data_IF_860721367538
#
_entry.id   IF_860721367538
#
_cell.length_a   1.000
_cell.length_b   1.000
_cell.length_c   1.000
_cell.angle_alpha   90.00
_cell.angle_beta   90.00
_cell.angle_gamma   90.00
#
_symmetry.space_group_name_H-M   'P 1'
#
loop_
_entity.id
_entity.type
_entity.pdbx_description
1 polymer ?
#
# COMPACT_ATOMS: atom_id res chain seq x y z
N UNK A 1 26.44 20.58 -6.12
CA UNK A 1 24.76 21.24 -5.92
C UNK A 1 24.58 20.61 -4.56
N UNK A 2 23.90 20.82 -3.63
CA UNK A 2 23.27 20.56 -2.42
C UNK A 2 22.03 19.96 -3.21
N UNK A 3 21.82 18.75 -2.99
CA UNK A 3 20.83 17.81 -3.44
C UNK A 3 19.49 18.05 -2.59
N UNK A 4 18.38 18.76 -2.81
CA UNK A 4 17.02 18.68 -1.75
C UNK A 4 17.20 17.84 -0.65
N UNK A 5 17.40 16.46 -0.94
CA UNK A 5 17.30 15.30 0.26
C UNK A 5 18.25 16.03 1.12
N UNK A 6 19.93 16.47 0.94
CA UNK A 6 20.89 16.71 1.52
C UNK A 6 20.37 17.45 2.97
N UNK A 7 19.06 18.62 2.66
CA UNK A 7 18.62 19.76 3.79
C UNK A 7 17.59 18.36 4.44
N UNK A 8 16.72 17.21 3.66
CA UNK A 8 15.78 16.81 4.66
C UNK A 8 16.23 15.41 5.19
N UNK A 9 17.64 14.84 4.99
CA UNK A 9 18.28 13.07 5.34
C UNK A 9 19.67 13.79 6.03
N UNK A 10 20.01 12.79 6.88
CA UNK A 10 21.53 12.68 7.79
C UNK A 10 21.65 11.45 6.80
N UNK A 11 22.79 11.67 5.98
CA UNK A 11 23.23 10.21 5.44
C UNK A 11 24.64 10.06 5.52
N UNK A 12 25.38 10.62 6.63
CA UNK A 12 26.43 10.21 7.12
C UNK A 12 26.58 9.04 7.72
N UNK A 13 25.74 8.41 8.25
CA UNK A 13 25.35 7.40 9.35
C UNK A 13 25.16 5.73 7.98
N UNK A 14 24.95 4.50 8.52
CA UNK A 14 25.23 3.13 8.27
C UNK A 14 24.01 3.15 7.78
N UNK A 15 23.12 3.92 8.14
CA UNK A 15 21.27 4.24 7.54
C UNK A 15 20.51 5.68 7.38
N UNK A 16 20.39 6.26 6.47
CA UNK A 16 19.65 7.45 6.96
C UNK A 16 19.02 7.69 8.16
N UNK A 17 18.80 8.95 8.24
CA UNK A 17 17.71 9.14 9.23
C UNK A 17 16.89 10.79 8.52
N UNK A 18 15.83 10.69 8.83
CA UNK A 18 15.31 11.89 9.04
C UNK A 18 15.78 13.39 9.69
N UNK A 19 15.79 14.44 9.16
CA UNK A 19 16.94 15.54 9.71
C UNK A 19 15.81 16.74 10.07
N UNK A 20 14.80 16.68 9.05
CA UNK A 20 13.77 18.00 8.92
C UNK A 20 12.60 17.45 8.16
N UNK A 21 11.54 17.03 8.93
CA UNK A 21 10.29 16.98 8.29
C UNK A 21 9.65 18.08 7.64
N UNK A 22 9.72 19.29 8.34
CA UNK A 22 9.28 20.35 7.74
C UNK A 22 10.37 20.82 6.39
N UNK A 23 11.30 20.57 6.37
CA UNK A 23 12.24 20.81 4.66
C UNK A 23 11.54 19.45 3.62
N UNK A 24 11.13 18.44 4.24
CA UNK A 24 10.49 17.34 3.39
C UNK A 24 9.19 18.16 2.62
N UNK A 25 8.65 18.83 3.47
CA UNK A 25 6.79 19.25 3.40
C UNK A 25 7.66 20.84 2.58
N UNK A 26 8.69 21.22 2.35
CA UNK A 26 8.41 22.86 1.79
C UNK A 26 9.02 22.00 0.28
N UNK A 27 9.64 20.96 0.18
CA UNK A 27 9.99 20.59 -1.32
C UNK A 27 9.26 19.35 -1.45
N UNK A 28 8.24 18.98 -1.14
CA UNK A 28 7.86 18.00 -1.34
C UNK A 28 7.33 17.54 -2.77
N UNK A 29 7.24 18.74 -3.51
CA UNK A 29 7.38 18.04 -5.47
C UNK A 29 8.52 17.57 -5.80
N UNK A 30 9.74 18.30 -5.66
CA UNK A 30 11.04 17.92 -5.85
C UNK A 30 11.01 16.46 -5.61
N UNK A 31 11.07 16.12 -4.01
CA UNK A 31 10.98 15.11 -3.40
C UNK A 31 9.87 14.10 -3.89
N UNK A 32 8.81 14.02 -4.68
CA UNK A 32 8.15 12.85 -5.15
C UNK A 32 8.35 12.91 -6.81
N UNK A 33 9.42 13.68 -7.53
CA UNK A 33 9.73 13.58 -8.89
C UNK A 33 11.00 12.32 -8.82
N UNK A 34 11.89 12.96 -7.56
CA UNK A 34 13.12 11.67 -7.09
C UNK A 34 12.34 10.52 -7.06
N UNK A 35 11.30 10.44 -6.05
CA UNK A 35 11.10 9.43 -5.98
C UNK A 35 10.45 8.12 -6.82
N UNK A 36 10.04 9.25 -8.28
CA UNK A 36 9.56 8.75 -8.94
C UNK A 36 10.44 8.24 -10.79
N UNK A 37 11.20 9.52 -10.55
CA UNK A 37 11.94 9.62 -11.34
C UNK A 37 13.20 9.54 -11.75
N UNK A 38 14.26 9.70 -10.39
CA UNK A 38 15.35 10.10 -10.16
C UNK A 38 15.95 8.19 -10.21
N UNK A 39 17.37 8.31 -10.00
CA UNK A 39 18.67 7.53 -10.18
C UNK A 39 17.92 6.26 -8.86
N UNK A 40 18.06 4.87 -8.58
CA UNK A 40 17.94 4.24 -8.32
C UNK A 40 18.25 4.46 -6.29
N UNK A 41 19.56 5.60 -6.16
CA UNK A 41 19.65 6.13 -5.13
C UNK A 41 19.02 7.20 -4.65
N UNK A 42 18.69 7.80 -5.94
CA UNK A 42 17.43 8.99 -5.22
C UNK A 42 16.45 8.75 -4.87
N UNK A 43 15.91 7.77 -5.81
CA UNK A 43 14.79 6.84 -5.83
C UNK A 43 14.39 6.61 -3.79
N UNK A 44 15.25 5.71 -3.88
CA UNK A 44 15.47 5.05 -2.07
C UNK A 44 15.73 6.11 -1.51
N UNK A 45 16.14 6.78 -1.40
CA UNK A 45 16.37 8.38 -0.05
C UNK A 45 15.45 9.25 -0.21
N UNK A 46 14.75 9.33 -1.77
CA UNK A 46 13.25 10.28 -1.67
C UNK A 46 12.26 9.78 -1.23
N UNK A 47 11.79 8.61 -1.17
CA UNK A 47 10.86 7.41 -0.67
C UNK A 47 11.18 6.82 0.63
N UNK A 48 12.78 6.91 1.13
CA UNK A 48 12.26 6.88 3.03
C UNK A 48 11.90 8.71 3.41
N UNK A 49 13.18 9.77 3.17
CA UNK A 49 12.35 11.13 3.64
C UNK A 49 10.57 11.02 3.20
N UNK A 50 10.09 11.08 2.37
CA UNK A 50 8.83 10.98 2.70
C UNK A 50 8.22 9.75 3.66
N UNK A 51 8.70 8.80 3.39
CA UNK A 51 7.96 7.67 4.63
C UNK A 51 8.49 8.34 5.82
N UNK A 52 9.31 8.99 6.32
CA UNK A 52 10.26 9.15 7.74
C UNK A 52 9.03 10.59 8.11
N UNK A 53 8.92 11.39 7.16
CA UNK A 53 8.46 12.65 7.26
C UNK A 53 6.95 12.40 7.53
N UNK A 54 6.54 11.64 7.07
CA UNK A 54 4.44 11.37 6.77
C UNK A 54 3.90 11.54 8.19
N UNK A 55 4.48 10.70 9.12
CA UNK A 55 3.79 10.24 10.56
C UNK A 55 4.18 12.01 10.79
N UNK A 56 5.48 12.42 11.39
CA UNK A 56 5.34 13.49 11.59
C UNK A 56 4.51 15.01 11.29
N UNK A 57 4.36 14.97 10.29
CA UNK A 57 3.45 15.59 9.44
C UNK A 57 2.07 15.59 9.89
N UNK A 58 1.06 14.30 10.28
CA UNK A 58 -0.09 14.01 10.48
C UNK A 58 -0.49 12.62 9.63
N UNK A 59 0.46 12.61 8.70
CA UNK A 59 -0.08 11.47 7.71
C UNK A 59 0.34 10.08 7.73
N UNK A 60 -0.27 9.54 8.39
CA UNK A 60 -0.05 8.03 8.76
C UNK A 60 -0.79 6.97 8.24
N UNK A 61 0.70 5.89 7.49
CA UNK A 61 0.23 4.87 7.09
C UNK A 61 -0.59 3.67 8.05
N UNK A 62 -1.83 3.66 7.76
CA UNK A 62 -2.47 2.55 8.92
C UNK A 62 -3.65 1.82 8.06
N UNK A 63 -3.93 0.32 9.03
CA UNK A 63 -4.69 -0.37 8.63
C UNK A 63 -6.22 -0.26 9.05
N UNK A 64 -6.99 -0.69 8.21
CA UNK A 64 -8.21 -0.10 8.34
C UNK A 64 -8.84 -1.23 8.86
N UNK A 65 -8.05 -2.11 9.41
CA UNK A 65 -8.59 -3.11 10.22
C UNK A 65 -9.78 -2.82 11.38
N UNK A 66 -9.61 -2.08 11.90
CA UNK A 66 -10.26 -1.70 13.24
C UNK A 66 -11.55 -0.92 13.05
N UNK A 67 -11.30 -0.02 11.64
CA UNK A 67 -12.97 0.16 11.82
C UNK A 67 -13.85 -1.09 11.15
N UNK A 68 -13.12 -2.05 10.34
CA UNK A 68 -13.69 -3.41 9.62
C UNK A 68 -14.36 -4.47 11.23
N UNK A 69 -13.60 -3.75 11.81
CA UNK A 69 -13.80 -5.16 13.11
C UNK A 69 -14.67 -3.94 13.96
N UNK A 70 -14.89 -3.17 14.19
CA UNK A 70 -15.76 -2.29 15.23
C UNK A 70 -17.17 -2.34 13.65
N UNK A 71 -17.34 -2.06 12.77
CA UNK A 71 -18.29 -1.77 12.05
C UNK A 71 -18.91 -3.84 11.89
N UNK A 72 -18.02 -4.44 12.14
CA UNK A 72 -18.65 -6.31 12.27
C UNK A 72 -19.12 -6.74 13.31
N UNK A 73 -19.13 -5.65 14.66
CA UNK A 73 -20.05 -5.48 15.82
C UNK A 73 -20.87 -4.80 15.61
N UNK A 74 -21.15 -3.97 14.73
CA UNK A 74 -22.50 -2.96 14.87
C UNK A 74 -22.05 -1.70 15.49
N UNK A 75 -20.68 -1.30 16.20
CA UNK A 75 -20.34 -0.14 16.78
C UNK A 75 -20.59 1.07 15.96
N UNK A 76 -20.40 0.74 14.62
CA UNK A 76 -20.55 1.78 13.82
C UNK A 76 -21.65 1.89 12.28
N UNK A 77 -21.86 2.41 11.77
CA UNK A 77 -23.12 2.05 10.70
C UNK A 77 -22.75 3.36 10.02
N UNK A 78 -23.70 3.27 8.86
CA UNK A 78 -24.72 4.44 8.20
C UNK A 78 -23.79 5.43 7.08
N UNK A 79 -22.68 4.96 6.34
CA UNK A 79 -21.70 5.26 5.63
C UNK A 79 -20.84 4.19 5.23
N UNK A 80 -19.96 4.43 4.06
CA UNK A 80 -19.32 3.73 3.26
C UNK A 80 -17.42 4.41 3.65
N UNK A 81 -16.54 3.23 3.07
CA UNK A 81 -15.10 4.12 2.41
C UNK A 81 -14.99 3.90 1.26
N UNK A 82 -14.79 4.70 0.19
CA UNK A 82 -14.43 4.61 -1.03
C UNK A 82 -13.05 4.04 -1.10
N UNK A 83 -12.99 2.89 -1.77
CA UNK A 83 -11.80 2.33 -2.56
C UNK A 83 -11.27 3.15 -4.22
N UNK A 84 -9.99 3.35 -4.15
CA UNK A 84 -9.92 3.99 -5.37
C UNK A 84 -8.46 3.68 -6.11
N UNK A 85 -8.60 3.29 -7.16
CA UNK A 85 -7.22 2.42 -8.05
C UNK A 85 -7.15 3.83 -8.29
N UNK A 86 -5.46 3.75 -7.86
CA UNK A 86 -4.43 4.86 -8.34
C UNK A 86 -3.45 4.57 -9.04
N UNK A 87 -3.52 4.32 -10.80
CA UNK A 87 -3.00 4.04 -11.72
C UNK A 87 -2.67 4.73 -12.49
N UNK A 88 -3.00 5.99 -12.85
CA UNK A 88 -2.46 6.99 -13.48
C UNK A 88 -2.17 8.29 -12.74
N UNK A 89 -1.41 9.40 -13.35
CA UNK A 89 -1.19 10.42 -12.53
C UNK A 89 -1.22 10.38 -11.10
N UNK A 90 -1.08 9.48 -10.16
CA UNK A 90 -1.18 8.69 -9.01
C UNK A 90 -0.77 9.85 -8.11
N UNK A 91 -0.06 10.74 -8.21
CA UNK A 91 0.02 12.05 -7.53
C UNK A 91 -0.44 12.96 -7.44
N UNK A 92 -1.00 13.49 -8.43
CA UNK A 92 -2.05 14.49 -9.05
C UNK A 92 -3.45 13.61 -7.91
N UNK A 93 -4.15 12.31 -8.55
CA UNK A 93 -4.93 11.86 -8.46
C UNK A 93 -5.19 11.82 -6.82
N UNK A 94 -3.97 11.40 -6.03
CA UNK A 94 -3.57 11.11 -4.70
C UNK A 94 -4.07 12.81 -4.12
N UNK A 95 -3.55 13.54 -4.07
CA UNK A 95 -3.70 14.98 -4.07
C UNK A 95 -5.45 15.50 -3.96
N UNK A 96 -5.69 15.12 -4.92
CA UNK A 96 -7.08 15.51 -5.89
C UNK A 96 -8.10 14.79 -4.69
N UNK A 97 -7.68 13.47 -4.39
CA UNK A 97 -8.80 12.68 -2.99
C UNK A 97 -8.75 13.32 -1.76
N UNK A 98 -7.24 13.88 -1.62
CA UNK A 98 -7.33 14.63 -0.74
C UNK A 98 -7.98 15.74 0.04
N UNK A 99 -7.68 16.52 -1.22
CA UNK A 99 -8.35 17.64 -0.97
C UNK A 99 -10.11 17.52 -1.31
N UNK A 100 -10.51 16.89 -1.70
CA UNK A 100 -12.02 16.29 -1.88
C UNK A 100 -12.33 15.66 -0.36
N UNK A 101 -11.63 14.98 0.33
CA UNK A 101 -11.98 14.47 1.62
C UNK A 101 -11.86 15.84 2.74
N UNK A 102 -11.04 16.80 2.58
CA UNK A 102 -11.01 17.83 3.36
C UNK A 102 -12.29 18.87 3.17
N UNK A 103 -12.81 18.37 1.66
CA UNK A 103 -13.61 19.79 1.81
C UNK A 103 -15.23 19.24 2.09
N UNK A 104 -15.23 18.22 1.63
CA UNK A 104 -16.31 17.17 2.31
C UNK A 104 -16.49 16.87 3.84
N UNK A 105 -15.36 16.68 4.41
CA UNK A 105 -14.93 16.68 5.88
C UNK A 105 -15.50 14.95 6.10
N UNK A 106 -14.97 14.32 5.02
CA UNK A 106 -14.54 12.83 4.97
C UNK A 106 -13.37 12.07 5.57
N UNK A 107 -13.53 11.21 6.87
CA UNK A 107 -12.66 10.93 7.75
C UNK A 107 -10.91 9.58 6.92
N UNK A 108 -11.84 9.42 5.49
CA UNK A 108 -11.21 8.12 4.89
C UNK A 108 -11.65 7.74 3.50
N UNK A 109 -10.72 7.51 2.25
CA UNK A 109 -10.47 6.79 1.66
C UNK A 109 -9.52 5.70 1.56
N UNK A 110 -9.51 4.72 0.83
CA UNK A 110 -8.50 3.67 0.29
C UNK A 110 -7.81 3.96 -0.74
N UNK A 111 -6.52 3.95 -0.83
CA UNK A 111 -5.74 4.29 -2.06
C UNK A 111 -5.09 3.12 -2.67
N UNK A 112 -5.45 2.48 -3.74
CA UNK A 112 -5.03 1.08 -4.25
C UNK A 112 -5.07 0.82 -5.24
N UNK A 113 -4.01 -0.31 -5.23
CA UNK A 113 -3.52 -0.74 -7.15
C UNK A 113 -3.47 -2.05 -6.62
N UNK A 114 -4.11 -2.88 -7.89
CA UNK A 114 -3.88 -3.84 -8.34
C UNK A 114 -2.74 -4.79 -8.28
N UNK A 115 -2.86 -6.03 -8.15
CA UNK A 115 -1.57 -6.82 -8.80
C UNK A 115 -0.87 -6.32 -10.24
N UNK A 116 -2.23 -6.90 -11.13
CA UNK A 116 -2.21 -6.25 -12.76
C UNK A 116 -2.16 -5.27 -13.25
N UNK A 117 -2.24 -4.49 -12.31
CA UNK A 117 -2.04 -2.90 -12.61
C UNK A 117 -0.08 -2.12 -12.02
N UNK A 118 0.07 -2.33 -11.40
CA UNK A 118 1.34 -3.12 -10.92
C UNK A 118 2.38 -3.68 -12.03
N UNK A 119 1.80 -4.47 -12.48
CA UNK A 119 2.22 -5.41 -13.95
C UNK A 119 2.11 -4.21 -15.28
N UNK A 120 1.23 -3.57 -15.24
CA UNK A 120 1.60 -2.82 -16.98
C UNK A 120 1.49 -1.16 -16.05
N UNK A 121 2.02 -0.40 -15.43
CA UNK A 121 1.88 0.78 -15.19
C UNK A 121 3.93 0.86 -14.58
N UNK A 122 4.48 -0.38 -14.72
CA UNK A 122 5.13 -0.99 -13.91
C UNK A 122 5.55 0.23 -12.32
N UNK A 123 4.62 0.31 -11.91
CA UNK A 123 4.55 0.89 -10.79
C UNK A 123 4.86 0.05 -9.08
N UNK A 124 5.64 0.04 -8.60
CA UNK A 124 5.83 -0.86 -7.22
C UNK A 124 5.46 -0.08 -5.84
N UNK A 125 4.82 -1.10 -5.18
CA UNK A 125 4.48 -0.87 -3.63
C UNK A 125 5.35 0.41 -3.07
N UNK A 126 6.92 0.42 -3.15
CA UNK A 126 7.54 1.13 -2.60
C UNK A 126 7.60 2.82 -3.44
N UNK A 127 6.67 2.83 -4.27
CA UNK A 127 6.56 4.05 -5.38
C UNK A 127 5.25 4.74 -5.18
N UNK A 128 4.75 3.66 -5.37
CA UNK A 128 2.55 4.29 -4.63
C UNK A 128 2.23 4.68 -3.38
N UNK A 129 3.22 4.10 -2.17
CA UNK A 129 3.11 4.27 -0.77
C UNK A 129 3.82 5.67 -1.08
N UNK A 130 4.82 5.71 -1.28
CA UNK A 130 5.86 7.00 -1.30
C UNK A 130 4.92 8.46 -1.96
N UNK A 131 4.28 8.02 -3.12
CA UNK A 131 3.65 9.06 -4.16
C UNK A 131 2.10 9.34 -2.91
N UNK A 132 1.36 8.08 -2.68
CA UNK A 132 0.16 8.67 -1.51
C UNK A 132 0.58 9.32 -0.45
N UNK A 133 1.66 8.87 0.81
CA UNK A 133 1.94 9.65 1.54
C UNK A 133 2.62 11.41 1.33
N UNK A 134 3.81 11.59 -0.07
CA UNK A 134 3.40 12.96 -0.34
C UNK A 134 2.74 13.40 -0.37
N UNK A 135 1.43 12.95 -1.40
CA UNK A 135 0.21 13.93 -1.68
C UNK A 135 -0.57 14.28 -0.44
N UNK A 136 -0.47 13.34 0.99
CA UNK A 136 -0.78 13.73 2.15
C UNK A 136 -0.43 14.84 2.71
N UNK A 137 0.84 14.55 2.99
CA UNK A 137 1.96 15.91 3.08
C UNK A 137 1.54 17.09 2.52
N UNK A 138 1.52 17.20 0.72
CA UNK A 138 1.28 18.01 0.14
C UNK A 138 0.31 19.34 0.46
N UNK A 139 -0.96 18.35 0.68
CA UNK A 139 -2.34 19.30 1.24
C UNK A 139 -2.27 19.58 2.59
N UNK A 140 -1.52 19.01 3.10
CA UNK A 140 -1.46 18.49 4.71
C UNK A 140 -2.77 18.49 5.33
N UNK A 141 -3.03 17.15 5.36
CA UNK A 141 -3.95 15.60 5.75
C UNK A 141 -3.45 15.75 6.77
N UNK A 142 -4.31 15.16 8.25
CA UNK A 142 -4.36 14.94 9.35
C UNK A 142 -5.20 13.78 9.77
N UNK A 143 -4.07 12.75 9.65
CA UNK A 143 -5.18 11.24 10.39
C UNK A 143 -4.42 10.42 9.65
N UNK A 144 -5.25 8.88 9.61
CA UNK A 144 -4.82 7.64 8.81
C UNK A 144 -5.15 7.66 7.09
N UNK A 145 -3.86 7.11 6.97
CA UNK A 145 -3.85 6.73 5.45
C UNK A 145 -3.90 5.36 4.81
N UNK A 146 -4.86 4.72 4.69
CA UNK A 146 -5.10 3.50 4.01
C UNK A 146 -4.57 3.18 2.43
N UNK A 147 -3.71 2.46 2.90
CA UNK A 147 -3.06 2.20 1.39
C UNK A 147 -2.72 0.52 1.23
N UNK A 148 -3.74 0.11 -0.08
CA UNK A 148 -4.21 -1.04 -0.29
C UNK A 148 -3.63 -1.64 -1.10
N UNK A 149 -3.17 -3.21 -1.20
CA UNK A 149 -3.05 -4.00 -2.45
C UNK A 149 -4.09 -4.32 -3.00
N UNK A 150 -4.93 -4.23 -3.76
CA UNK A 150 -5.91 -4.76 -4.33
C UNK A 150 -5.78 -5.94 -5.17
N UNK A 151 -6.86 -6.81 -5.17
CA UNK A 151 -6.90 -7.96 -5.68
C UNK A 151 -5.57 -8.58 -6.18
N UNK A 152 -4.60 -9.00 -5.08
CA UNK A 152 -3.28 -9.74 -5.26
C UNK A 152 -3.63 -11.52 -5.32
N UNK A 153 -3.58 -11.04 -7.25
CA UNK A 153 -4.62 -12.31 -7.42
C UNK A 153 -3.69 -13.61 -8.05
N UNK A 154 -4.00 -14.55 -7.88
CA UNK A 154 -3.13 -15.85 -8.22
C UNK A 154 -3.80 -15.74 -9.98
N UNK A 155 -2.80 -16.29 -10.80
CA UNK A 155 -2.81 -16.01 -12.05
C UNK A 155 -2.93 -17.33 -12.03
N UNK A 156 -4.26 -18.35 -12.68
CA UNK A 156 -4.45 -19.47 -13.14
C UNK A 156 -3.55 -20.56 -13.68
N UNK A 157 -2.95 -19.96 -14.91
CA UNK A 157 -2.79 -20.12 -15.68
C UNK A 157 -0.70 -20.95 -15.11
N UNK A 158 -0.23 -19.64 -14.45
CA UNK A 158 1.10 -20.00 -13.73
C UNK A 158 0.96 -20.72 -12.85
N UNK A 159 0.02 -21.07 -11.97
CA UNK A 159 -0.48 -21.61 -11.28
C UNK A 159 -0.70 -23.21 -11.59
N UNK A 160 -1.10 -23.04 -12.28
CA UNK A 160 -1.27 -24.62 -12.86
C UNK A 160 -0.24 -24.97 -13.40
N UNK A 161 0.59 -24.59 -14.11
CA UNK A 161 2.13 -24.82 -14.50
C UNK A 161 3.18 -25.11 -13.38
N UNK A 162 2.99 -24.08 -12.29
CA UNK A 162 3.87 -24.55 -11.46
C UNK A 162 3.57 -23.51 -9.87
N UNK A 163 2.60 -24.10 -8.90
CA UNK A 163 1.81 -23.88 -8.02
C UNK A 163 2.64 -23.02 -7.18
N UNK A 164 3.83 -23.52 -6.71
CA UNK A 164 4.51 -22.71 -5.92
C UNK A 164 5.41 -21.55 -6.06
N UNK A 165 6.33 -21.71 -7.49
CA UNK A 165 6.34 -20.47 -8.42
C UNK A 165 5.34 -19.04 -7.95
N UNK A 166 4.34 -19.86 -9.05
CA UNK A 166 3.23 -18.50 -8.29
C UNK A 166 2.77 -18.14 -6.88
N UNK A 167 2.72 -19.09 -5.82
CA UNK A 167 2.70 -19.05 -4.59
C UNK A 167 3.80 -17.78 -4.47
N UNK A 168 4.93 -18.43 -4.20
CA UNK A 168 6.41 -17.55 -3.88
C UNK A 168 6.02 -15.98 -4.71
N UNK A 169 5.89 -16.13 -5.50
CA UNK A 169 5.65 -14.50 -6.42
C UNK A 169 4.82 -14.01 -5.51
N UNK A 170 3.32 -14.05 -5.22
CA UNK A 170 2.52 -13.71 -4.11
C UNK A 170 3.28 -13.24 -2.92
N UNK A 171 3.62 -13.93 -2.21
CA UNK A 171 4.86 -14.07 -1.39
C UNK A 171 5.51 -13.11 -1.01
N UNK A 172 6.24 -12.47 -2.18
CA UNK A 172 7.17 -12.11 -2.01
C UNK A 172 6.81 -10.57 -2.52
N UNK A 173 5.14 -10.26 -3.45
CA UNK A 173 4.51 -9.24 -3.81
C UNK A 173 4.19 -8.20 -2.03
N UNK A 174 3.40 -9.58 -1.52
CA UNK A 174 3.18 -8.80 -0.30
C UNK A 174 4.01 -8.65 0.77
N UNK A 175 5.19 -9.15 0.92
CA UNK A 175 6.68 -8.56 1.48
C UNK A 175 6.74 -7.39 1.35
N UNK A 176 6.94 -7.34 -0.39
CA UNK A 176 7.42 -5.85 -1.07
C UNK A 176 6.25 -5.04 -0.54
N UNK A 177 4.68 -5.02 -0.75
CA UNK A 177 3.78 -4.22 0.06
C UNK A 177 3.77 -3.66 1.67
N UNK A 178 4.46 -4.84 2.26
CA UNK A 178 4.03 -4.41 3.59
C UNK A 178 5.37 -3.76 3.86
N UNK A 179 6.53 -4.19 3.51
CA UNK A 179 7.53 -3.37 3.40
C UNK A 179 7.11 -1.47 3.13
N UNK A 180 6.84 -1.89 1.96
CA UNK A 180 6.04 -0.56 1.74
C UNK A 180 5.20 0.31 2.62
N UNK A 181 4.46 -0.47 3.69
CA UNK A 181 3.49 0.35 4.69
C UNK A 181 2.55 0.34 3.90
N UNK A 182 1.77 -0.79 2.94
CA UNK A 182 0.77 -1.26 2.72
C UNK A 182 0.10 -2.42 3.66
N UNK A 183 -0.80 -1.48 4.25
CA UNK A 183 -1.64 -2.07 5.72
C UNK A 183 -2.90 -2.67 5.81
N UNK A 184 -3.13 -2.54 4.46
CA UNK A 184 -4.31 -3.45 3.76
C UNK A 184 -4.22 -4.46 2.72
N UNK A 185 -4.66 -5.63 2.68
CA UNK A 185 -3.98 -6.66 2.07
C UNK A 185 -5.07 -7.38 1.21
N UNK A 186 -5.87 -7.34 0.04
CA UNK A 186 -7.07 -8.03 -0.43
C UNK A 186 -6.13 -9.35 -1.15
N UNK A 187 -6.52 -10.41 -0.59
CA UNK A 187 -6.03 -11.45 -1.52
C UNK A 187 -7.22 -12.38 -1.61
N UNK A 188 -6.83 -12.62 -3.61
CA UNK A 188 -7.78 -13.11 -4.24
C UNK A 188 -7.28 -14.13 -5.08
N UNK A 189 -7.62 -15.66 -4.17
CA UNK A 189 -6.99 -17.08 -5.65
C UNK A 189 -8.16 -17.69 -5.55
N UNK A 190 -9.61 -17.16 -5.77
CA UNK A 190 -10.72 -17.09 -6.84
C UNK A 190 -10.79 -17.53 -7.64
N UNK A 191 -9.37 -17.06 -8.18
CA UNK A 191 -9.21 -17.63 -10.34
C UNK A 191 -8.70 -19.34 -10.41
N UNK A 192 -8.82 -20.07 -8.82
CA UNK A 192 -8.01 -21.17 -8.80
C UNK A 192 -9.33 -21.90 -8.18
N UNK A 193 -10.06 -21.79 -8.47
CA UNK A 193 -12.01 -22.28 -8.06
C UNK A 193 -12.22 -23.24 -9.21
N UNK A 194 -12.59 -24.21 -9.03
CA UNK A 194 -12.40 -25.17 -10.89
C UNK A 194 -13.83 -26.08 -10.33
N UNK A 195 -15.00 -25.55 -10.51
CA UNK A 195 -16.00 -25.84 -11.23
C UNK A 195 -16.61 -27.13 -11.44
N UNK A 196 -15.71 -28.08 -12.34
CA UNK A 196 -16.01 -29.11 -12.42
C UNK A 196 -16.09 -29.97 -11.39
N UNK A 197 -15.85 -30.03 -10.21
CA UNK A 197 -15.80 -30.64 -8.79
C UNK A 197 -17.28 -30.81 -8.35
N UNK A 198 -18.09 -31.90 -7.92
CA UNK A 198 -19.09 -32.26 -7.52
C UNK A 198 -19.11 -31.23 -6.01
N UNK A 199 -18.66 -31.24 -5.67
CA UNK A 199 -18.72 -30.43 -4.05
C UNK A 199 -17.98 -29.21 -4.03
N UNK A 200 -19.23 -27.89 -3.75
CA UNK A 200 -18.01 -26.80 -3.14
C UNK A 200 -16.93 -26.88 -2.45
N UNK A 201 -16.52 -27.51 -1.20
CA UNK A 201 -15.78 -28.06 -1.22
C UNK A 201 -14.07 -28.29 -1.80
N UNK A 202 -14.59 -29.24 -2.69
CA UNK A 202 -13.43 -29.84 -3.67
C UNK A 202 -13.21 -28.47 -4.78
N UNK A 203 -14.05 -27.64 -4.73
CA UNK A 203 -14.00 -26.50 -6.32
C UNK A 203 -13.49 -25.56 -5.62
N UNK A 204 -13.28 -25.48 -4.14
CA UNK A 204 -12.56 -24.33 -3.83
C UNK A 204 -11.44 -24.49 -2.89
N UNK A 205 -11.29 -25.71 -3.13
CA UNK A 205 -9.86 -26.41 -2.12
C UNK A 205 -8.50 -25.68 -2.70
N UNK A 206 -8.43 -25.70 -3.50
CA UNK A 206 -7.03 -24.57 -4.05
C UNK A 206 -7.45 -23.35 -3.44
N UNK A 207 -8.28 -22.63 -3.93
CA UNK A 207 -8.52 -21.12 -3.39
C UNK A 207 -8.41 -21.20 -1.85
N UNK A 208 -8.76 -21.95 -1.26
CA UNK A 208 -8.50 -21.58 0.09
C UNK A 208 -7.57 -21.72 1.22
N UNK A 209 -6.74 -23.19 0.25
CA UNK A 209 -5.21 -23.25 0.80
C UNK A 209 -4.60 -22.31 0.25
N UNK A 210 -4.45 -21.89 -0.85
CA UNK A 210 -3.26 -20.67 -0.93
C UNK A 210 -3.78 -19.16 -0.36
N UNK A 211 -5.21 -19.05 0.11
CA UNK A 211 -5.84 -17.93 0.54
C UNK A 211 -5.11 -17.84 2.07
N UNK A 212 -5.40 -19.25 2.70
CA UNK A 212 -4.91 -19.29 4.03
C UNK A 212 -3.30 -19.04 4.21
N UNK A 213 -2.72 -19.91 3.21
CA UNK A 213 -1.19 -19.43 3.14
C UNK A 213 -0.68 -18.35 3.26
N UNK A 214 -1.46 -17.25 2.26
CA UNK A 214 -0.89 -16.02 2.31
C UNK A 214 -1.45 -15.13 3.16
N UNK A 215 -2.48 -15.90 3.46
CA UNK A 215 -3.09 -14.71 4.96
C UNK A 215 -1.89 -15.22 6.73
N UNK A 216 -1.56 -16.71 6.54
CA UNK A 216 -0.49 -16.91 7.41
C UNK A 216 0.44 -15.80 7.08
N UNK A 217 1.29 -16.06 6.14
CA UNK A 217 2.14 -14.86 5.92
C UNK A 217 2.14 -13.43 6.04
N UNK A 218 0.63 -12.57 5.78
CA UNK A 218 0.61 -11.62 5.98
C UNK A 218 0.79 -11.32 8.04
N UNK A 219 -0.03 -12.60 8.88
CA UNK A 219 0.08 -12.58 10.14
C UNK A 219 1.90 -12.78 10.62
N UNK A 220 2.60 -12.99 9.61
CA UNK A 220 4.53 -13.66 10.11
C UNK A 220 4.86 -12.29 10.55
N UNK A 221 4.53 -11.36 9.53
CA UNK A 221 5.38 -10.13 8.74
C UNK A 221 4.53 -8.76 9.30
N UNK A 222 3.54 -8.74 10.12
CA UNK A 222 3.14 -7.99 10.41
C UNK A 222 3.85 -7.12 11.66
N UNK A 223 4.21 -5.21 11.22
CA UNK A 223 5.08 -4.76 11.96
C UNK A 223 4.43 -4.37 13.20
N UNK A 224 4.81 -4.72 14.01
CA UNK A 224 4.53 -4.29 15.80
C UNK A 224 3.92 -2.77 16.11
N UNK A 225 2.52 -3.24 16.73
CA UNK A 225 1.64 -2.47 17.16
C UNK A 225 0.74 -2.16 15.57
N UNK A 226 1.05 -2.61 14.47
CA UNK A 226 0.32 -2.88 13.36
C UNK A 226 -0.71 -3.88 12.85
N UNK A 227 -2.21 -4.16 13.01
CA UNK A 227 -2.98 -5.14 12.75
C UNK A 227 -3.46 -5.13 10.96
N UNK A 228 -2.55 -5.54 10.21
CA UNK A 228 -2.98 -5.68 8.61
C UNK A 228 -4.20 -5.90 8.69
N UNK A 229 -5.04 -5.48 7.64
CA UNK A 229 -6.40 -5.63 7.13
C UNK A 229 -6.19 -6.83 6.02
N UNK A 230 -7.15 -7.92 6.09
CA UNK A 230 -6.78 -8.79 5.05
C UNK A 230 -7.98 -8.89 4.46
N UNK A 231 -8.38 -8.50 3.33
CA UNK A 231 -9.91 -8.90 2.59
C UNK A 231 -9.81 -9.47 1.38
N UNK A 232 -10.57 -9.99 0.15
CA UNK A 232 -10.66 -9.80 -0.76
C UNK A 232 -11.54 -11.40 -0.48
#
# INVERSE_FOLDING_TARGET
MKTVLSDCLNTAGARPSLKDAGAVKANITEIVRLAVFGDPAEQALARYAIHAAAPELGAVSSSIQGLYMARGRGEVSGFTVPAVNIRGMAYDMSRALFRAMQSTNAWGTVFELARSEMGYTHQQPAEIAAVVLAAAIAEGYQGPVFIQGDHFQANAKKFASDPEAESLALEKLIRDAVAAQFYCIDIDASTLVDLSFDSVRDQQAPNSKLTARLAQLVREIEPDGVTISVGG
#
